data_IF_111371117803
#
_entry.id   IF_111371117803
#
_cell.length_a   1.000
_cell.length_b   1.000
_cell.length_c   1.000
_cell.angle_alpha   90.00
_cell.angle_beta   90.00
_cell.angle_gamma   90.00
#
_symmetry.space_group_name_H-M   'P 1'
#
loop_
_entity.id
_entity.type
_entity.pdbx_description
1 polymer ?
#
# COMPACT_ATOMS: atom_id res chain seq x y z
N UNK A 1 -18.87 21.79 31.74
CA UNK A 1 -18.56 20.36 31.92
C UNK A 1 -17.62 19.75 31.23
N UNK A 2 -16.78 18.92 31.12
CA UNK A 2 -15.36 18.37 30.48
C UNK A 2 -15.83 17.14 29.61
N UNK A 3 -15.45 17.17 28.43
CA UNK A 3 -14.91 16.34 28.07
C UNK A 3 -15.90 15.21 27.49
N UNK A 4 -15.77 14.64 26.05
CA UNK A 4 -15.85 13.82 25.42
C UNK A 4 -14.96 14.15 24.44
N UNK A 5 -13.81 13.41 24.41
CA UNK A 5 -12.74 12.84 24.03
C UNK A 5 -13.31 12.00 22.70
N UNK A 6 -13.62 12.10 21.70
CA UNK A 6 -14.34 11.39 20.47
C UNK A 6 -12.59 10.51 19.94
N UNK A 7 -12.78 9.45 21.12
CA UNK A 7 -11.84 8.38 20.72
C UNK A 7 -11.88 8.14 19.03
N UNK A 8 -11.57 8.21 17.79
CA UNK A 8 -11.88 7.68 16.64
C UNK A 8 -10.41 7.20 16.47
N UNK A 9 -11.46 5.85 17.13
CA UNK A 9 -10.74 3.91 16.97
C UNK A 9 -10.87 3.74 15.34
N UNK A 10 -9.71 3.81 14.90
CA UNK A 10 -9.35 3.44 13.17
C UNK A 10 -10.33 1.79 13.27
N UNK A 11 -11.81 1.99 12.80
CA UNK A 11 -12.37 0.85 12.55
C UNK A 11 -10.98 0.17 11.46
N UNK A 12 -10.85 -1.43 11.39
CA UNK A 12 -10.41 -2.04 11.13
C UNK A 12 -10.20 -1.84 9.63
N UNK A 13 -9.71 -1.43 8.63
CA UNK A 13 -10.45 -1.20 7.40
C UNK A 13 -10.41 -2.32 7.06
N UNK A 14 -11.67 -2.73 6.10
CA UNK A 14 -11.50 -3.94 5.30
C UNK A 14 -10.63 -4.14 4.25
N UNK A 15 -9.71 -5.24 4.28
CA UNK A 15 -9.11 -5.33 3.62
C UNK A 15 -9.32 -6.59 2.54
N UNK A 16 -8.75 -6.25 0.91
CA UNK A 16 -9.06 -6.93 -0.14
C UNK A 16 -7.78 -7.61 -0.34
N UNK A 17 -7.28 -8.65 -1.06
CA UNK A 17 -6.16 -9.34 -1.74
C UNK A 17 -6.71 -9.24 -3.51
N UNK A 18 -5.53 -8.94 -4.24
CA UNK A 18 -5.15 -8.91 -5.58
C UNK A 18 -4.04 -9.38 -6.14
N UNK A 19 -4.46 -10.73 -7.15
CA UNK A 19 -3.27 -10.98 -7.45
C UNK A 19 -2.23 -10.54 -8.95
N UNK A 20 -0.98 -9.66 -8.85
CA UNK A 20 -0.91 -9.24 -9.38
C UNK A 20 0.16 -10.33 -10.40
N UNK A 21 1.06 -9.89 -11.83
CA UNK A 21 2.01 -10.73 -12.80
C UNK A 21 1.87 -12.22 -12.60
N UNK A 22 0.02 -12.35 -12.61
CA UNK A 22 0.07 -13.72 -12.80
C UNK A 22 -0.35 -14.59 -11.36
N UNK A 23 0.09 -13.86 -10.62
CA UNK A 23 0.10 -14.64 -8.76
C UNK A 23 1.47 -14.56 -8.06
N UNK A 24 2.15 -13.71 -8.50
CA UNK A 24 3.75 -13.78 -8.19
C UNK A 24 3.49 -12.76 -7.43
N UNK A 25 2.94 -11.95 -7.34
CA UNK A 25 2.88 -11.02 -6.23
C UNK A 25 1.12 -11.16 -5.27
N UNK A 26 1.17 -10.55 -4.61
CA UNK A 26 -0.13 -10.85 -4.04
C UNK A 26 -0.33 -9.60 -3.12
N UNK A 27 -1.17 -8.50 -3.35
CA UNK A 27 -1.51 -7.03 -2.56
C UNK A 27 -2.52 -7.18 -2.24
N UNK A 28 -2.53 -6.89 -0.95
CA UNK A 28 -3.31 -6.66 0.21
C UNK A 28 -3.55 -4.93 0.45
N UNK A 29 -4.90 -4.53 0.32
CA UNK A 29 -4.82 -3.49 0.42
C UNK A 29 -6.09 -2.71 1.22
N UNK A 30 -7.28 -1.81 1.49
CA UNK A 30 -8.12 -0.97 1.62
C UNK A 30 -8.27 -1.32 0.71
N UNK A 31 -10.15 -2.32 0.68
CA UNK A 31 -11.13 -2.24 0.32
C UNK A 31 -11.40 -1.13 -0.67
N UNK A 32 -11.32 0.31 0.30
CA UNK A 32 -11.90 0.79 -0.32
C UNK A 32 -10.96 2.08 0.09
N UNK A 33 -11.02 3.51 -0.46
CA UNK A 33 -10.01 4.55 -0.29
C UNK A 33 -8.63 4.69 -0.95
N UNK A 34 -7.28 4.74 -1.01
CA UNK A 34 -6.23 5.02 -1.24
C UNK A 34 -5.95 3.32 -1.64
N UNK A 35 -5.74 3.06 -2.84
CA UNK A 35 -5.53 1.92 -3.54
C UNK A 35 -4.01 2.01 -4.64
N UNK A 36 -3.10 0.67 -4.74
CA UNK A 36 -2.24 0.88 -5.37
C UNK A 36 -2.99 0.94 -6.80
N UNK A 37 -2.01 2.25 -7.95
CA UNK A 37 -1.94 2.15 -9.30
C UNK A 37 -1.10 1.65 -9.87
N UNK A 38 -1.55 1.87 -10.99
CA UNK A 38 -0.27 1.16 -12.54
C UNK A 38 1.08 2.38 -11.94
N UNK A 39 1.03 3.19 -11.43
CA UNK A 39 2.27 4.48 -11.22
C UNK A 39 3.65 2.86 -10.30
N UNK A 40 3.32 3.18 -9.22
CA UNK A 40 4.04 2.19 -8.67
C UNK A 40 4.34 1.00 -9.07
N UNK A 41 3.92 0.21 -10.14
CA UNK A 41 4.63 -0.83 -11.04
C UNK A 41 5.81 -0.63 -12.02
N UNK A 42 5.19 1.02 -12.74
CA UNK A 42 5.70 1.42 -13.90
C UNK A 42 7.04 2.07 -13.14
N UNK A 43 6.77 2.79 -11.78
CA UNK A 43 8.26 3.04 -10.96
C UNK A 43 9.01 2.26 -10.74
N UNK A 44 8.50 0.64 -9.88
CA UNK A 44 9.31 -0.36 -9.99
C UNK A 44 10.10 -0.65 -11.12
N UNK A 45 9.20 -1.00 -12.33
CA UNK A 45 9.83 -1.30 -13.79
C UNK A 45 10.66 -0.40 -14.09
N UNK A 46 10.87 1.22 -14.35
CA UNK A 46 11.81 2.07 -14.41
C UNK A 46 12.96 1.87 -13.85
N UNK A 47 13.13 1.57 -12.39
CA UNK A 47 14.33 0.93 -11.85
C UNK A 47 14.86 -0.27 -11.84
N UNK A 48 16.26 -0.47 -12.49
CA UNK A 48 17.05 -1.30 -13.17
C UNK A 48 17.63 -1.74 -11.86
N UNK A 49 17.53 -2.00 -10.56
CA UNK A 49 17.71 -2.59 -9.32
C UNK A 49 18.24 -4.11 -10.01
N UNK A 50 18.97 -4.35 -9.21
CA UNK A 50 19.99 -5.75 -8.98
C UNK A 50 20.05 -6.72 -7.96
N UNK A 51 19.93 -7.91 -7.50
CA UNK A 51 20.01 -8.75 -6.45
C UNK A 51 20.97 -7.99 -5.71
N UNK A 52 20.76 -7.94 -4.43
CA UNK A 52 22.09 -7.56 -3.30
C UNK A 52 22.04 -5.91 -3.20
N UNK A 53 21.32 -5.05 -4.26
CA UNK A 53 21.24 -3.50 -4.17
C UNK A 53 20.28 -3.03 -2.94
N UNK A 54 20.73 -2.02 -2.79
CA UNK A 54 20.04 -1.53 -1.71
C UNK A 54 18.94 0.11 -2.90
N UNK A 55 17.26 0.01 -2.43
CA UNK A 55 16.65 0.81 -2.81
C UNK A 55 15.79 1.74 -1.73
N UNK A 56 15.45 2.60 -2.72
CA UNK A 56 14.34 3.54 -1.47
C UNK A 56 13.15 4.18 -2.25
N UNK A 57 12.09 3.90 -1.67
CA UNK A 57 10.91 4.42 -2.68
C UNK A 57 10.30 5.46 -1.28
N UNK A 58 10.34 7.10 -1.79
CA UNK A 58 10.01 8.54 -1.21
C UNK A 58 8.53 8.15 -1.41
N UNK A 59 7.58 7.89 -0.08
CA UNK A 59 6.23 8.35 -0.32
C UNK A 59 5.47 6.87 -1.15
N UNK A 60 5.40 5.42 -0.30
CA UNK A 60 5.05 5.01 -0.75
C UNK A 60 3.41 4.28 -0.30
N UNK A 61 2.52 5.58 0.04
CA UNK A 61 1.33 5.54 0.33
C UNK A 61 1.34 4.86 1.50
N UNK A 62 0.15 3.99 2.17
CA UNK A 62 -0.80 3.61 3.54
C UNK A 62 -0.83 2.01 3.49
#
# INVERSE_FOLDING_TARGET
MMGQAESSLTTAADVSESALLGGRIRLRQPARGYRAGLDAALLAAAVGARPGERVIEAGCGA
#
